data_IF_485315604585
#
_entry.id   IF_485315604585
#
_cell.length_a   1.000
_cell.length_b   1.000
_cell.length_c   1.000
_cell.angle_alpha   90.00
_cell.angle_beta   90.00
_cell.angle_gamma   90.00
#
_symmetry.space_group_name_H-M   'P 1'
#
loop_
_entity.id
_entity.type
_entity.pdbx_description
1 polymer ?
#
# COMPACT_ATOMS: atom_id res chain seq x y z
N UNK A 1 10.14 29.27 -3.71
CA UNK A 1 12.17 29.52 -4.77
C UNK A 1 12.32 28.60 -5.78
N UNK A 2 12.95 29.40 -6.92
CA UNK A 2 13.30 28.21 -7.36
C UNK A 2 15.01 27.73 -6.76
N UNK A 3 15.43 26.44 -6.53
CA UNK A 3 16.30 25.68 -6.19
C UNK A 3 16.71 24.97 -5.03
N UNK A 4 17.50 23.38 -4.46
CA UNK A 4 17.63 22.61 -3.99
C UNK A 4 17.88 22.36 -2.37
N UNK A 5 17.04 22.47 -1.27
CA UNK A 5 17.52 22.44 0.15
C UNK A 5 18.41 20.97 0.34
N UNK A 6 19.90 21.49 0.12
CA UNK A 6 20.59 20.30 0.66
C UNK A 6 20.45 19.30 1.85
N UNK A 7 19.68 20.24 2.86
CA UNK A 7 19.32 19.52 4.39
C UNK A 7 18.22 18.53 4.06
N UNK A 8 16.95 19.21 3.47
CA UNK A 8 15.76 18.42 2.96
C UNK A 8 16.28 17.34 1.99
N UNK A 9 17.01 17.48 1.36
CA UNK A 9 17.21 16.70 0.19
C UNK A 9 16.41 16.53 -0.93
N UNK A 10 15.84 17.96 -0.98
CA UNK A 10 14.32 18.36 -2.12
C UNK A 10 14.40 19.47 -2.12
N UNK A 11 13.77 19.86 -3.38
CA UNK A 11 13.82 21.11 -4.00
C UNK A 11 13.00 22.36 -2.84
N UNK A 12 13.37 23.26 -3.00
CA UNK A 12 12.49 24.58 -2.06
C UNK A 12 10.77 24.78 -2.00
N UNK A 13 10.72 24.09 -3.47
CA UNK A 13 9.26 24.06 -3.99
C UNK A 13 8.75 22.94 -2.89
N UNK A 14 9.33 21.93 -2.93
CA UNK A 14 8.99 20.63 -2.37
C UNK A 14 8.50 21.32 -1.01
N UNK A 15 9.51 21.55 -0.13
CA UNK A 15 9.64 22.50 1.22
C UNK A 15 8.32 22.86 1.47
N UNK A 16 8.57 24.22 0.30
CA UNK A 16 7.30 25.26 0.35
C UNK A 16 5.37 24.53 0.71
N UNK A 17 5.48 23.56 -0.47
CA UNK A 17 4.42 22.59 -0.59
C UNK A 17 4.52 21.72 1.16
N UNK A 18 5.27 21.12 1.52
CA UNK A 18 5.10 20.59 2.55
C UNK A 18 4.81 21.82 3.63
N UNK A 19 4.79 22.85 3.82
CA UNK A 19 4.78 24.02 4.61
C UNK A 19 3.18 24.56 4.47
N UNK A 20 2.61 24.92 3.41
CA UNK A 20 1.63 24.23 3.20
C UNK A 20 0.54 23.30 3.24
N UNK A 21 1.08 22.01 3.55
CA UNK A 21 0.12 21.53 4.04
C UNK A 21 -0.30 19.87 2.96
N UNK A 22 0.24 20.59 1.38
CA UNK A 22 0.93 20.00 0.37
C UNK A 22 1.53 19.19 0.37
N UNK A 23 1.04 17.46 0.12
CA UNK A 23 2.40 16.33 0.07
C UNK A 23 2.03 15.34 -0.65
N UNK A 24 2.94 14.66 -0.67
CA UNK A 24 2.97 12.88 -1.17
C UNK A 24 1.40 12.14 -0.64
N UNK A 25 0.83 11.48 -1.37
CA UNK A 25 -0.43 10.42 -0.58
C UNK A 25 0.37 9.82 0.60
N UNK A 26 1.52 9.06 0.37
CA UNK A 26 2.63 8.61 1.23
C UNK A 26 2.66 9.17 2.53
N UNK A 27 2.92 10.85 2.67
CA UNK A 27 3.02 11.15 3.43
C UNK A 27 1.77 12.20 4.26
N UNK A 28 0.65 12.35 3.20
CA UNK A 28 -0.43 12.74 3.98
C UNK A 28 -1.39 11.80 5.35
N UNK A 29 -1.16 12.20 6.40
CA UNK A 29 -1.96 11.31 7.34
C UNK A 29 -3.23 11.50 7.60
N UNK A 30 -4.02 10.85 8.76
CA UNK A 30 -5.17 11.33 8.84
C UNK A 30 -5.63 12.11 9.29
N UNK A 31 -4.63 12.92 10.10
CA UNK A 31 -4.86 14.44 11.00
C UNK A 31 -4.73 15.51 9.89
N UNK A 32 -4.37 15.25 8.89
CA UNK A 32 -3.69 16.22 7.78
C UNK A 32 -5.41 16.24 7.11
N UNK A 33 -5.82 15.90 6.79
CA UNK A 33 -7.07 15.31 6.08
C UNK A 33 -8.16 15.76 7.16
N UNK A 34 -8.53 15.50 8.26
CA UNK A 34 -9.49 15.95 9.16
C UNK A 34 -9.41 17.50 9.27
N UNK A 35 -7.87 18.43 9.32
CA UNK A 35 -7.38 19.51 9.91
C UNK A 35 -8.79 20.51 8.40
N UNK A 36 -7.64 19.73 7.27
CA UNK A 36 -8.74 20.06 5.87
C UNK A 36 -10.35 20.01 5.58
N UNK A 37 -10.99 19.38 6.50
CA UNK A 37 -12.14 18.74 7.01
C UNK A 37 -13.14 17.46 6.52
N UNK A 38 -12.65 16.76 5.74
CA UNK A 38 -12.35 15.52 5.41
C UNK A 38 -12.74 14.83 6.73
N UNK A 39 -14.42 13.89 6.19
CA UNK A 39 -14.96 13.41 7.29
C UNK A 39 -14.59 11.89 7.05
N UNK A 40 -14.17 11.56 5.92
CA UNK A 40 -14.05 10.42 5.42
C UNK A 40 -12.56 9.25 5.94
N UNK A 41 -12.21 8.11 5.84
CA UNK A 41 -11.55 7.36 5.95
C UNK A 41 -9.81 7.50 5.35
N UNK A 42 -8.83 7.29 5.74
CA UNK A 42 -7.87 7.49 4.99
C UNK A 42 -7.78 6.30 3.60
N UNK A 43 -8.20 5.42 3.79
CA UNK A 43 -8.34 4.58 2.59
C UNK A 43 -9.27 4.80 1.78
N UNK A 44 -10.46 5.33 1.75
CA UNK A 44 -11.13 6.39 0.74
C UNK A 44 -10.41 7.29 0.05
N UNK A 45 -10.13 8.07 0.59
CA UNK A 45 -9.52 9.18 0.43
C UNK A 45 -8.22 8.50 -0.82
N UNK A 46 -7.25 7.91 -0.07
CA UNK A 46 -6.11 7.16 -1.43
C UNK A 46 -6.81 6.39 -2.30
N UNK A 47 -8.18 5.63 -2.65
CA UNK A 47 -8.74 5.30 -3.14
C UNK A 47 -9.10 5.90 -4.76
N UNK A 48 -9.63 7.22 -3.78
CA UNK A 48 -9.62 8.41 -4.52
C UNK A 48 -9.05 8.98 -5.47
N UNK A 49 -7.84 9.35 -5.02
CA UNK A 49 -6.65 9.79 -5.63
C UNK A 49 -6.12 8.75 -6.74
N UNK A 50 -6.44 7.64 -6.50
CA UNK A 50 -5.92 6.22 -7.82
C UNK A 50 -7.41 6.76 -8.80
N UNK A 51 -8.16 6.69 -8.33
CA UNK A 51 -9.18 6.71 -9.37
C UNK A 51 -9.20 8.42 -10.25
N UNK A 52 -8.47 9.35 -9.53
CA UNK A 52 -8.72 10.29 -10.26
C UNK A 52 -9.36 11.31 -9.63
N UNK A 53 -10.42 10.88 -8.61
CA UNK A 53 -11.39 11.93 -8.18
C UNK A 53 -10.73 13.02 -7.70
N UNK A 54 -9.53 12.84 -7.11
CA UNK A 54 -8.44 13.95 -6.13
C UNK A 54 -7.39 13.65 -6.98
N UNK A 55 -7.69 15.05 -8.03
CA UNK A 55 -5.93 15.18 -8.64
C UNK A 55 -5.31 15.67 -8.20
N UNK A 56 -3.88 15.35 -8.51
CA UNK A 56 -3.07 16.31 -7.69
C UNK A 56 -2.67 17.28 -8.05
N UNK A 57 -2.12 18.49 -7.15
CA UNK A 57 -2.40 19.44 -7.44
C UNK A 57 -1.10 20.05 -8.08
N UNK A 58 0.18 19.60 -7.49
CA UNK A 58 1.75 19.92 -8.21
C UNK A 58 2.17 18.67 -7.96
N UNK A 59 3.67 18.18 -8.69
CA UNK A 59 4.07 17.05 -8.73
C UNK A 59 5.63 17.96 -8.48
N UNK A 60 6.40 17.27 -7.86
CA UNK A 60 7.43 17.12 -7.43
C UNK A 60 8.58 16.23 -7.61
N UNK A 61 10.10 16.40 -7.66
CA UNK A 61 11.51 15.65 -7.88
C UNK A 61 11.52 15.01 -6.57
N UNK A 62 11.56 13.86 -6.25
CA UNK A 62 12.45 13.21 -5.27
C UNK A 62 13.98 12.78 -5.40
N UNK A 63 14.64 12.70 -4.01
CA UNK A 63 15.77 12.22 -4.50
C UNK A 63 16.98 13.33 -4.93
N UNK A 64 17.66 13.13 -4.64
CA UNK A 64 19.31 13.99 -5.54
C UNK A 64 19.69 13.51 -6.43
N UNK A 65 19.51 12.04 -7.16
CA UNK A 65 20.40 11.72 -8.03
C UNK A 65 19.24 10.71 -8.84
N UNK A 66 18.13 10.82 -8.69
CA UNK A 66 17.39 9.57 -9.17
C UNK A 66 16.22 10.63 -10.35
N UNK A 67 16.18 11.93 -9.25
CA UNK A 67 14.91 12.50 -9.85
C UNK A 67 13.61 11.95 -10.10
N UNK A 68 12.57 11.09 -9.34
CA UNK A 68 11.88 10.53 -9.68
C UNK A 68 10.88 11.77 -9.48
N UNK A 69 9.16 11.65 -10.49
CA UNK A 69 8.68 12.53 -10.33
C UNK A 69 7.41 12.15 -8.92
N UNK A 70 7.17 12.72 -7.90
CA UNK A 70 6.05 12.69 -7.19
C UNK A 70 5.00 12.85 -7.30
N UNK A 71 3.77 13.08 -7.16
CA UNK A 71 2.65 13.95 -6.98
C UNK A 71 2.00 14.47 -5.58
N UNK A 72 1.72 15.21 -5.76
CA UNK A 72 1.94 16.26 -4.18
C UNK A 72 0.26 16.39 -4.24
N UNK A 73 -0.38 16.12 -3.58
CA UNK A 73 -1.93 16.80 -3.29
C UNK A 73 -2.29 17.08 -2.26
N UNK A 74 -3.14 18.43 -2.52
CA UNK A 74 -3.79 19.37 -1.45
C UNK A 74 -5.31 18.19 -0.79
N UNK A 75 -5.55 18.23 0.46
CA UNK A 75 -5.88 17.65 1.19
C UNK A 75 -7.78 18.44 0.88
N UNK A 76 -7.73 20.30 0.94
CA UNK A 76 -8.71 21.44 0.57
C UNK A 76 -9.03 20.53 -0.32
N UNK A 77 -8.68 20.26 -2.02
CA UNK A 77 -9.32 20.19 -3.15
C UNK A 77 -9.75 18.50 -3.10
N UNK A 78 -9.50 17.37 -2.21
CA UNK A 78 -10.87 16.48 -1.90
C UNK A 78 -11.74 17.07 -1.45
N UNK A 79 -11.81 17.77 -0.01
CA UNK A 79 -13.32 17.85 0.55
C UNK A 79 -14.00 19.02 -0.35
N UNK A 80 -13.20 20.17 -1.16
CA UNK A 80 -13.78 21.08 -1.78
C UNK A 80 -15.15 19.94 -3.26
N UNK A 81 -14.31 19.24 -3.54
CA UNK A 81 -15.03 18.01 -5.11
C UNK A 81 -15.79 16.92 -4.30
N UNK A 82 -15.17 16.58 -2.98
CA UNK A 82 -16.65 16.05 -2.09
C UNK A 82 -17.50 16.85 -1.52
N UNK A 83 -17.77 17.78 -1.17
CA UNK A 83 -18.55 18.71 -1.09
C UNK A 83 -19.81 18.64 -2.06
N UNK A 84 -19.54 18.89 -3.40
CA UNK A 84 -20.19 19.04 -4.61
C UNK A 84 -20.74 17.59 -5.31
N UNK A 85 -20.44 16.67 -4.51
CA UNK A 85 -20.87 15.07 -4.34
C UNK A 85 -22.45 14.88 -3.82
N UNK A 86 -23.75 14.84 -4.53
CA UNK A 86 -24.45 14.23 -3.98
C UNK A 86 -24.57 12.31 -3.37
N UNK A 87 -25.82 12.30 -2.29
CA UNK A 87 -25.75 11.31 -1.35
C UNK A 87 -25.33 10.07 -2.05
N UNK A 88 -25.80 10.00 -3.24
CA UNK A 88 -25.90 8.90 -4.08
C UNK A 88 -24.82 8.52 -4.59
N UNK A 89 -23.90 9.82 -4.94
CA UNK A 89 -22.18 9.46 -5.87
C UNK A 89 -21.54 9.25 -4.77
N UNK A 90 -21.54 9.69 -3.43
CA UNK A 90 -20.88 9.21 -2.25
C UNK A 90 -20.90 7.91 -1.87
N UNK A 91 -21.97 7.48 -2.01
CA UNK A 91 -22.65 6.18 -1.66
C UNK A 91 -21.73 5.33 -2.76
N UNK A 92 -21.62 5.29 -4.35
CA UNK A 92 -20.87 4.69 -4.99
C UNK A 92 -19.81 4.39 -5.14
N UNK A 93 -18.97 5.86 -4.77
CA UNK A 93 -17.48 6.11 -4.66
C UNK A 93 -17.25 5.38 -3.26
N UNK A 94 -18.52 5.05 -1.89
CA UNK A 94 -17.38 4.27 -0.74
C UNK A 94 -17.36 2.96 -1.26
N UNK A 95 -18.80 2.51 -2.01
CA UNK A 95 -18.87 0.88 -2.26
C UNK A 95 -17.65 0.50 -3.20
N UNK A 96 -16.82 1.61 -3.62
CA UNK A 96 -15.96 0.97 -4.39
C UNK A 96 -15.17 0.55 -3.67
N UNK A 97 -14.53 1.29 -3.01
CA UNK A 97 -13.44 1.03 -1.55
C UNK A 97 -13.80 0.17 -1.05
N UNK A 98 -14.84 -0.30 -0.92
CA UNK A 98 -15.04 -2.31 -0.30
C UNK A 98 -15.00 -3.17 -0.69
N UNK A 99 -15.50 -3.04 -2.67
CA UNK A 99 -15.08 -4.17 -3.03
C UNK A 99 -13.68 -4.45 -3.01
N UNK A 100 -13.62 -5.95 -1.58
CA UNK A 100 -12.78 -6.82 -2.17
C UNK A 100 -12.38 -7.44 -3.22
N UNK A 101 -11.12 -7.55 -4.06
CA UNK A 101 -10.89 -8.65 -5.50
C UNK A 101 -11.04 -9.56 -4.71
N UNK A 102 -12.20 -10.41 -5.97
CA UNK A 102 -12.40 -11.99 -5.47
C UNK A 102 -11.17 -12.84 -5.38
N UNK A 103 -10.99 -13.48 -4.29
CA UNK A 103 -10.06 -14.21 -3.91
C UNK A 103 -9.58 -15.25 -4.89
N UNK A 104 -8.76 -15.42 -5.91
CA UNK A 104 -9.09 -16.22 -6.43
C UNK A 104 -9.01 -18.05 -5.48
N UNK A 105 -9.81 -18.24 -7.02
CA UNK A 105 -10.26 -20.21 -6.26
C UNK A 105 -9.01 -20.66 -5.61
N UNK A 106 -9.05 -21.41 -4.21
CA UNK A 106 -7.82 -22.23 -3.70
C UNK A 106 -8.16 -23.39 -3.92
N UNK A 107 -6.21 -23.29 -4.70
CA UNK A 107 -6.35 -24.61 -5.27
C UNK A 107 -5.57 -25.78 -4.16
N UNK A 108 -5.75 -26.74 -3.66
CA UNK A 108 -5.25 -27.93 -2.82
C UNK A 108 -3.77 -28.12 -3.08
N UNK A 109 -2.52 -28.23 -2.23
CA UNK A 109 -1.52 -28.71 -2.50
C UNK A 109 -0.59 -29.15 -1.33
N UNK A 110 0.76 -30.07 -1.65
CA UNK A 110 1.72 -30.83 -0.52
C UNK A 110 2.60 -29.91 -1.16
N UNK A 111 3.76 -29.95 0.26
CA UNK A 111 5.26 -29.28 -0.01
C UNK A 111 5.87 -29.61 1.05
N UNK A 112 7.07 -28.99 1.27
CA UNK A 112 7.93 -28.67 2.21
C UNK A 112 8.45 -27.55 2.66
N UNK A 113 8.71 -26.87 3.81
CA UNK A 113 9.32 -25.69 4.20
C UNK A 113 10.34 -26.13 4.99
N UNK A 114 11.56 -24.99 5.52
CA UNK A 114 12.45 -25.25 5.52
C UNK A 114 12.49 -24.53 7.23
N UNK A 115 12.71 -25.32 8.43
CA UNK A 115 12.49 -24.43 9.71
C UNK A 115 14.00 -23.97 10.02
N UNK A 116 14.18 -22.98 10.56
CA UNK A 116 15.14 -22.15 10.95
C UNK A 116 14.53 -21.92 12.78
N UNK A 117 16.02 -21.95 13.25
CA UNK A 117 15.75 -21.86 14.57
C UNK A 117 17.06 -20.43 15.28
N UNK A 118 17.29 -20.48 16.83
CA UNK A 118 18.68 -19.75 16.35
C UNK A 118 17.79 -18.45 17.07
N UNK A 119 19.38 -17.58 16.98
CA UNK A 119 18.74 -15.93 17.09
C UNK A 119 18.49 -15.36 15.92
N UNK A 120 17.65 -14.46 15.84
CA UNK A 120 17.83 -13.22 14.42
C UNK A 120 18.90 -12.97 13.80
N UNK A 121 19.57 -12.89 14.43
CA UNK A 121 21.31 -12.44 13.95
C UNK A 121 22.05 -13.65 13.04
N UNK A 122 22.03 -14.64 13.70
CA UNK A 122 22.61 -16.11 13.46
C UNK A 122 21.86 -16.84 13.13
N UNK A 123 20.26 -16.84 12.86
CA UNK A 123 19.50 -18.12 12.40
C UNK A 123 20.84 -19.80 11.82
N UNK A 124 19.61 -20.53 12.40
CA UNK A 124 20.21 -22.11 12.01
C UNK A 124 19.25 -22.98 11.17
N UNK A 125 19.45 -23.16 10.06
CA UNK A 125 18.98 -24.06 9.57
C UNK A 125 18.34 -25.42 10.64
N UNK A 126 17.62 -25.76 11.22
CA UNK A 126 16.95 -26.92 11.86
C UNK A 126 16.24 -28.18 10.81
N UNK A 127 16.03 -28.10 9.64
CA UNK A 127 15.04 -29.23 8.91
C UNK A 127 14.20 -28.34 7.66
N UNK A 128 13.46 -29.48 7.17
CA UNK A 128 12.08 -29.21 6.62
C UNK A 128 11.01 -30.01 7.25
N UNK A 129 9.77 -29.10 6.95
CA UNK A 129 8.77 -29.29 7.40
C UNK A 129 7.89 -29.83 6.59
N UNK A 130 7.39 -30.98 6.71
CA UNK A 130 6.16 -31.48 5.54
C UNK A 130 4.77 -30.64 5.85
N UNK A 131 4.16 -30.25 5.20
CA UNK A 131 2.40 -29.87 4.97
C UNK A 131 1.56 -29.64 3.72
N UNK A 132 0.68 -30.20 4.01
CA UNK A 132 -0.76 -29.34 3.15
C UNK A 132 -1.39 -28.07 3.92
N UNK A 133 -1.80 -27.84 2.54
CA UNK A 133 -2.44 -26.48 2.29
C UNK A 133 -3.34 -26.00 1.31
N UNK A 134 -3.91 -24.40 1.31
CA UNK A 134 -4.42 -24.19 -0.10
C UNK A 134 -3.66 -23.12 -0.56
N UNK A 135 -3.25 -23.17 -1.77
CA UNK A 135 -2.59 -21.89 -2.34
C UNK A 135 -3.78 -21.11 -3.21
N UNK A 136 -3.87 -19.64 -2.28
CA UNK A 136 -4.60 -18.61 -2.82
C UNK A 136 -3.78 -17.40 -2.90
N UNK A 137 -3.91 -17.03 -4.35
CA UNK A 137 -3.34 -16.21 -5.14
C UNK A 137 -1.02 -16.22 -5.17
N UNK A 138 -0.49 -15.52 -3.75
CA UNK A 138 0.62 -16.00 -3.99
C UNK A 138 1.07 -16.55 -2.47
N UNK A 139 -0.06 -16.85 -1.97
CA UNK A 139 0.28 -17.60 -0.35
C UNK A 139 -0.35 -18.78 -0.18
N UNK A 140 0.34 -19.65 0.63
CA UNK A 140 0.00 -20.74 0.88
C UNK A 140 -0.48 -21.07 2.08
N UNK A 141 -1.64 -21.12 2.40
CA UNK A 141 -2.14 -21.36 3.87
C UNK A 141 -2.16 -22.70 4.37
N UNK A 142 -1.39 -23.19 5.47
CA UNK A 142 -1.36 -24.59 5.52
C UNK A 142 -2.36 -24.82 6.44
N UNK A 143 -2.61 -26.17 6.52
CA UNK A 143 -3.44 -26.48 7.63
C UNK A 143 -3.24 -26.69 8.77
N UNK A 144 -1.81 -26.71 9.10
CA UNK A 144 -1.34 -26.86 10.64
C UNK A 144 -1.36 -25.40 11.28
N UNK A 145 -1.67 -24.29 10.06
CA UNK A 145 -1.88 -22.82 10.89
C UNK A 145 -0.71 -21.90 10.18
N UNK A 146 -0.78 -20.87 9.82
CA UNK A 146 -0.19 -19.81 9.34
C UNK A 146 0.07 -19.80 7.79
N UNK A 147 0.86 -19.14 7.44
CA UNK A 147 0.82 -19.03 6.07
C UNK A 147 2.58 -19.11 5.86
N UNK A 148 2.60 -19.69 4.27
CA UNK A 148 3.88 -19.41 3.40
C UNK A 148 3.88 -18.93 2.34
N UNK A 149 4.52 -17.56 1.31
CA UNK A 149 4.60 -17.33 0.39
C UNK A 149 5.16 -18.56 -0.43
N UNK A 150 4.59 -18.80 -1.77
CA UNK A 150 4.14 -19.75 -2.77
C UNK A 150 5.93 -19.58 -3.52
N UNK A 151 6.51 -18.48 -3.16
CA UNK A 151 7.33 -18.17 -4.77
C UNK A 151 8.79 -17.59 -3.12
N UNK A 152 8.37 -18.43 -2.25
CA UNK A 152 9.42 -18.22 -1.21
C UNK A 152 10.98 -19.02 -1.73
N UNK A 153 11.86 -18.93 -1.08
CA UNK A 153 13.60 -19.38 -1.38
C UNK A 153 13.31 -20.87 -0.54
N UNK A 154 12.54 -20.37 0.42
CA UNK A 154 12.56 -22.27 1.29
C UNK A 154 11.73 -22.66 1.70
N UNK A 155 10.69 -22.88 0.65
CA UNK A 155 9.63 -23.66 0.28
C UNK A 155 9.36 -24.30 -0.94
N UNK A 156 8.69 -25.86 -1.19
CA UNK A 156 8.76 -26.38 -2.14
C UNK A 156 7.90 -26.86 -2.40
N UNK A 157 6.72 -27.05 -2.99
CA UNK A 157 5.40 -27.20 -3.16
C UNK A 157 5.07 -27.64 -4.21
N UNK A 158 4.06 -28.91 -4.79
CA UNK A 158 2.82 -29.19 -6.11
C UNK A 158 1.35 -29.42 -5.40
N UNK A 159 1.01 -28.99 -6.79
CA UNK A 159 -0.41 -29.42 -6.62
C UNK A 159 -0.81 -30.91 -5.86
N UNK A 160 -1.57 -31.32 -5.19
CA UNK A 160 -2.16 -32.45 -4.46
C UNK A 160 -2.56 -33.56 -5.25
N UNK A 161 -2.94 -32.38 -6.60
CA UNK A 161 -3.80 -33.53 -7.52
C UNK A 161 -2.61 -34.35 -9.05
N UNK A 162 -1.84 -34.25 -8.91
CA UNK A 162 -0.99 -34.41 -9.47
C UNK A 162 0.46 -35.44 -8.63
#
# INVERSE_FOLDING_TARGET
MAGYSFIDGMSNNAVDAYNAGVKPLSKITITDLRAAGWAGTKKLAVALAKDGFWPSSEWHHSGGTWYNRVDFYDPALLVDAWSELDAAERTEKKAMVEKKPAQPEGRRVTGQYATFGGSRRRPRFLGHVDFTGTLVGDWIEIDGGGRKKAAGNNIIWSYADD
#
